data_IF_608692822729
#
_entry.id   IF_608692822729
#
_cell.length_a   1.000
_cell.length_b   1.000
_cell.length_c   1.000
_cell.angle_alpha   90.00
_cell.angle_beta   90.00
_cell.angle_gamma   90.00
#
_symmetry.space_group_name_H-M   'P 1'
#
loop_
_entity.id
_entity.type
_entity.pdbx_description
1 polymer ?
#
# COMPACT_ATOMS: atom_id res chain seq x y z
N UNK A 1 -13.28 28.46 -11.53
CA UNK A 1 -14.43 27.77 -10.52
C UNK A 1 -14.29 26.19 -11.36
N UNK A 2 -13.89 25.81 -12.22
CA UNK A 2 -14.00 24.36 -12.69
C UNK A 2 -13.08 23.73 -12.10
N UNK A 3 -11.82 24.33 -12.07
CA UNK A 3 -10.51 23.68 -11.41
C UNK A 3 -10.44 23.22 -10.08
N UNK A 4 -11.43 24.13 -9.45
CA UNK A 4 -11.62 23.86 -7.53
C UNK A 4 -12.61 23.03 -7.81
N UNK A 5 -13.54 22.86 -9.00
CA UNK A 5 -14.56 22.01 -8.56
C UNK A 5 -14.25 20.25 -8.44
N UNK A 6 -12.67 20.02 -9.71
CA UNK A 6 -12.50 19.12 -10.23
C UNK A 6 -11.39 18.76 -9.25
N UNK A 7 -10.97 19.19 -8.20
CA UNK A 7 -10.09 19.35 -7.30
C UNK A 7 -10.86 18.69 -6.00
N UNK A 8 -12.22 19.20 -5.67
CA UNK A 8 -12.42 18.79 -4.40
C UNK A 8 -13.58 17.20 -5.37
N UNK A 9 -13.42 17.01 -6.23
CA UNK A 9 -13.66 15.67 -6.76
C UNK A 9 -12.82 14.85 -6.99
N UNK A 10 -11.45 15.15 -7.08
CA UNK A 10 -10.50 14.76 -6.59
C UNK A 10 -10.21 13.58 -5.35
N UNK A 11 -10.27 15.12 -4.41
CA UNK A 11 -10.30 14.95 -2.78
C UNK A 11 -11.37 13.47 -2.26
N UNK A 12 -12.48 13.42 -2.98
CA UNK A 12 -13.76 12.37 -2.73
C UNK A 12 -13.43 11.39 -3.60
N UNK A 13 -12.94 11.32 -4.43
CA UNK A 13 -12.53 10.17 -5.45
C UNK A 13 -11.42 9.82 -4.63
N UNK A 14 -10.86 9.90 -3.72
CA UNK A 14 -9.66 9.31 -3.24
C UNK A 14 -9.76 8.28 -1.53
N UNK A 15 -10.83 9.65 -1.53
CA UNK A 15 -12.00 9.02 -0.12
C UNK A 15 -12.51 7.77 -0.39
N UNK A 16 -13.10 7.75 -1.36
CA UNK A 16 -14.06 6.76 -2.04
C UNK A 16 -13.50 5.28 -2.37
N UNK A 17 -12.20 5.47 -3.42
CA UNK A 17 -11.46 4.46 -3.52
C UNK A 17 -10.09 3.68 -2.70
N UNK A 18 -10.14 4.74 -1.64
CA UNK A 18 -9.29 3.87 -0.30
C UNK A 18 -10.82 2.98 0.14
N UNK A 19 -12.10 3.50 0.27
CA UNK A 19 -13.33 2.71 0.84
C UNK A 19 -13.86 1.37 0.38
N UNK A 20 -13.27 1.22 -1.06
CA UNK A 20 -13.82 0.18 -2.02
C UNK A 20 -12.11 -0.51 -1.93
N UNK A 21 -11.34 -0.35 -1.28
CA UNK A 21 -10.08 -1.48 -1.02
C UNK A 21 -9.95 -1.67 0.08
N UNK A 22 -10.37 -1.29 1.30
CA UNK A 22 -10.77 -2.05 2.52
C UNK A 22 -11.10 -2.80 2.94
N UNK A 23 -12.50 -2.91 1.88
CA UNK A 23 -13.19 -4.57 2.16
C UNK A 23 -12.49 -6.08 1.57
N UNK A 24 -11.72 -5.82 1.48
CA UNK A 24 -10.80 -6.89 1.29
C UNK A 24 -9.72 -6.92 1.95
N UNK A 25 -9.26 -8.57 1.96
CA UNK A 25 -7.89 -8.54 2.88
C UNK A 25 -8.84 -9.04 4.49
N UNK A 26 -8.83 -8.41 5.58
CA UNK A 26 -9.26 -9.12 6.93
C UNK A 26 -10.79 -9.39 7.05
N UNK A 27 -11.12 -8.55 6.45
CA UNK A 27 -12.93 -9.23 6.30
C UNK A 27 -13.03 -10.40 5.43
N UNK A 28 -12.32 -10.07 4.41
CA UNK A 28 -12.26 -11.60 3.54
C UNK A 28 -12.33 -12.71 4.54
N UNK A 29 -11.08 -12.72 5.00
CA UNK A 29 -10.33 -13.71 6.20
C UNK A 29 -11.48 -14.12 7.15
N UNK A 30 -12.32 -12.84 7.40
CA UNK A 30 -13.02 -13.28 8.59
C UNK A 30 -14.39 -14.21 8.03
N UNK A 31 -14.87 -13.35 6.85
CA UNK A 31 -16.19 -13.82 6.39
C UNK A 31 -15.92 -15.78 5.73
N UNK A 32 -14.40 -15.70 5.44
CA UNK A 32 -14.34 -17.44 4.78
C UNK A 32 -13.82 -17.69 6.16
N UNK A 33 -13.70 -17.57 7.51
CA UNK A 33 -13.35 -18.37 8.84
C UNK A 33 -14.97 -18.78 8.96
N UNK A 34 -15.96 -17.24 8.57
CA UNK A 34 -17.07 -17.67 9.46
C UNK A 34 -18.42 -18.70 8.49
N UNK A 35 -17.58 -19.19 7.19
CA UNK A 35 -18.11 -20.40 5.93
C UNK A 35 -17.13 -21.18 6.04
N UNK A 36 -16.49 -21.87 7.77
CA UNK A 36 -15.35 -22.96 7.58
C UNK A 36 -14.44 -23.23 6.37
N UNK A 37 -13.96 -22.36 6.03
CA UNK A 37 -12.78 -22.32 5.05
C UNK A 37 -11.42 -22.64 5.98
N UNK A 38 -10.72 -23.60 5.94
CA UNK A 38 -9.23 -23.38 6.76
C UNK A 38 -8.74 -22.49 6.55
N UNK A 39 -7.63 -22.23 7.62
CA UNK A 39 -6.51 -20.99 7.13
C UNK A 39 -5.88 -20.64 6.23
N UNK A 40 -5.12 -22.47 5.83
CA UNK A 40 -4.51 -22.43 4.43
C UNK A 40 -5.43 -22.26 2.86
N UNK A 41 -6.57 -22.84 2.98
CA UNK A 41 -7.04 -22.21 1.85
C UNK A 41 -7.82 -20.51 1.66
N UNK A 42 -8.14 -20.27 3.20
CA UNK A 42 -8.16 -18.66 3.11
C UNK A 42 -6.52 -17.87 2.45
N UNK A 43 -5.51 -18.60 3.43
CA UNK A 43 -4.35 -18.00 2.69
C UNK A 43 -3.86 -18.03 1.15
N UNK A 44 -4.09 -19.15 0.82
CA UNK A 44 -4.01 -19.62 -0.92
C UNK A 44 -4.76 -18.91 -1.30
N UNK A 45 -6.41 -18.40 -1.47
CA UNK A 45 -6.94 -17.69 -2.24
C UNK A 45 -6.59 -15.77 -1.89
N UNK A 46 -6.34 -15.62 -0.44
CA UNK A 46 -5.23 -13.91 -0.85
C UNK A 46 -4.16 -14.26 -1.78
N UNK A 47 -3.31 -15.13 -1.53
CA UNK A 47 -2.51 -15.20 -1.85
C UNK A 47 -2.79 -15.25 -3.68
N UNK A 48 -3.14 -15.38 -4.31
CA UNK A 48 -4.25 -15.60 -5.58
C UNK A 48 -4.30 -13.93 -5.71
N UNK A 49 -4.68 -13.09 -5.29
CA UNK A 49 -5.16 -12.07 -5.14
C UNK A 49 -3.38 -10.87 -5.37
N UNK A 50 -3.03 -11.60 -4.56
CA UNK A 50 -1.70 -10.59 -4.33
C UNK A 50 -0.50 -10.71 -5.43
N UNK A 51 -0.58 -12.23 -6.06
CA UNK A 51 -0.06 -12.71 -7.16
C UNK A 51 -0.59 -12.11 -8.61
N UNK A 52 -2.04 -11.97 -8.68
CA UNK A 52 -2.62 -11.51 -9.77
C UNK A 52 -2.09 -9.76 -9.65
N UNK A 53 -2.37 -8.67 -8.55
CA UNK A 53 -1.74 -7.41 -8.08
C UNK A 53 -0.45 -7.90 -8.76
N UNK A 54 0.58 -8.47 -8.29
CA UNK A 54 2.02 -8.64 -8.68
C UNK A 54 2.08 -8.90 -10.56
N UNK A 55 1.92 -9.79 -10.82
CA UNK A 55 1.79 -9.93 -12.26
C UNK A 55 1.36 -8.89 -12.74
N UNK A 56 -0.27 -7.86 -12.62
CA UNK A 56 -0.52 -7.24 -13.37
C UNK A 56 -0.23 -5.88 -13.30
N UNK A 57 1.11 -5.61 -12.45
CA UNK A 57 2.04 -4.07 -11.94
C UNK A 57 2.39 -3.51 -13.64
N UNK A 58 3.40 -4.36 -14.11
CA UNK A 58 3.59 -3.51 -15.32
C UNK A 58 2.60 -3.76 -16.20
N UNK A 59 1.70 -4.80 -16.61
CA UNK A 59 0.70 -4.45 -17.47
C UNK A 59 -0.16 -3.49 -17.45
N UNK A 60 -0.53 -3.72 -16.24
CA UNK A 60 -1.66 -2.32 -15.97
C UNK A 60 -1.16 -0.62 -16.00
N UNK A 61 0.47 -0.58 -15.44
CA UNK A 61 0.98 0.64 -15.67
C UNK A 61 1.06 0.97 -17.21
N UNK A 62 1.48 -0.32 -18.42
CA UNK A 62 1.80 -0.05 -19.19
C UNK A 62 0.66 0.26 -20.03
N UNK A 63 -0.77 -0.55 -19.74
CA UNK A 63 -2.27 0.15 -20.02
C UNK A 63 -2.53 1.47 -20.04
N UNK A 64 -2.79 1.44 -18.46
CA UNK A 64 -3.14 3.02 -18.58
C UNK A 64 -2.21 4.32 -19.06
N UNK A 65 -0.86 3.85 -19.14
CA UNK A 65 0.09 4.70 -19.88
C UNK A 65 -0.37 5.02 -21.12
N UNK A 66 -0.64 3.96 -22.30
CA UNK A 66 -1.20 3.89 -23.48
C UNK A 66 -2.39 3.98 -23.80
N UNK A 67 -3.41 4.47 -22.35
CA UNK A 67 -5.00 4.57 -22.55
C UNK A 67 -5.33 6.09 -22.74
N UNK A 68 -5.32 7.16 -23.76
CA UNK A 68 -5.77 8.54 -23.96
C UNK A 68 -6.96 8.93 -22.88
N UNK A 69 -7.74 7.67 -22.41
CA UNK A 69 -8.59 8.50 -21.52
C UNK A 69 -8.35 7.57 -20.23
N UNK A 70 -7.56 8.35 -19.23
CA UNK A 70 -7.22 8.05 -17.69
C UNK A 70 -8.29 7.63 -16.72
N UNK A 71 -9.49 8.60 -16.76
CA UNK A 71 -10.59 8.15 -16.51
C UNK A 71 -11.79 7.50 -16.92
N UNK A 72 -11.14 7.03 -17.98
CA UNK A 72 -11.89 5.94 -18.55
C UNK A 72 -11.41 4.32 -17.80
N UNK A 73 -9.99 4.14 -17.60
CA UNK A 73 -9.21 3.95 -16.83
C UNK A 73 -9.58 3.15 -14.88
N UNK A 74 -9.37 4.55 -14.59
CA UNK A 74 -9.67 4.15 -13.78
C UNK A 74 -11.42 3.92 -13.09
N UNK A 75 -12.48 4.26 -13.71
CA UNK A 75 -13.73 3.65 -13.78
C UNK A 75 -13.58 2.10 -14.36
N UNK A 76 -13.10 1.81 -15.13
CA UNK A 76 -13.13 0.04 -15.59
C UNK A 76 -12.38 -0.49 -14.34
N UNK A 77 -11.35 -0.12 -13.34
CA UNK A 77 -10.71 -0.85 -12.48
C UNK A 77 -12.13 -0.35 -10.90
N UNK A 78 -12.49 0.40 -10.99
CA UNK A 78 -13.96 0.35 -9.69
C UNK A 78 -14.67 -0.44 -10.19
N UNK A 79 -15.57 -0.33 -11.35
CA UNK A 79 -16.48 -1.51 -11.58
C UNK A 79 -15.98 -3.00 -11.64
N UNK A 80 -14.67 -3.21 -11.93
CA UNK A 80 -13.90 -4.39 -11.63
C UNK A 80 -14.16 -4.81 -9.92
N UNK A 81 -13.67 -3.85 -9.31
CA UNK A 81 -14.25 -4.05 -7.73
C UNK A 81 -14.92 -4.43 -7.37
N UNK A 82 -16.43 -3.49 -7.82
CA UNK A 82 -17.65 -3.56 -7.69
C UNK A 82 -17.80 -4.94 -8.44
N UNK A 83 -18.24 -5.47 -8.79
CA UNK A 83 -17.84 -6.77 -9.64
C UNK A 83 -17.17 -7.92 -8.70
N UNK A 84 -16.07 -7.69 -8.52
CA UNK A 84 -15.05 -8.84 -7.29
C UNK A 84 -16.35 -8.92 -6.17
N UNK A 85 -16.44 -7.88 -5.72
CA UNK A 85 -17.43 -7.40 -4.32
C UNK A 85 -18.47 -8.19 -4.30
N UNK A 86 -19.22 -7.99 -5.50
CA UNK A 86 -20.82 -8.86 -5.78
C UNK A 86 -20.14 -10.31 -6.04
N UNK A 87 -19.37 -10.92 -6.42
CA UNK A 87 -18.87 -12.30 -6.56
C UNK A 87 -18.77 -12.81 -4.78
N UNK A 88 -18.56 -12.50 -4.02
CA UNK A 88 -18.02 -12.38 -2.64
C UNK A 88 -19.28 -12.39 -1.83
N UNK A 89 -19.92 -11.75 -1.96
CA UNK A 89 -21.67 -11.46 -1.48
C UNK A 89 -22.33 -12.52 -1.93
N UNK A 90 -22.29 -12.55 -3.07
CA UNK A 90 -23.28 -13.64 -3.71
C UNK A 90 -23.30 -14.98 -2.84
N UNK A 91 -21.76 -15.20 -3.55
CA UNK A 91 -21.67 -16.92 -2.60
C UNK A 91 -20.29 -17.34 -2.15
N UNK A 92 -19.57 -17.63 -1.10
CA UNK A 92 -18.21 -18.22 -0.57
C UNK A 92 -17.83 -19.16 -1.05
N UNK A 93 -17.63 -19.79 -2.98
CA UNK A 93 -17.66 -20.63 -3.09
C UNK A 93 -15.92 -20.28 -3.75
N UNK A 94 -14.91 -21.77 -3.94
CA UNK A 94 -13.93 -21.33 -3.87
C UNK A 94 -13.75 -21.09 -5.58
N UNK A 95 -14.49 -21.27 -6.51
CA UNK A 95 -14.73 -20.46 -8.02
C UNK A 95 -14.70 -18.84 -7.97
N UNK A 96 -15.96 -18.73 -7.09
CA UNK A 96 -15.98 -17.07 -6.70
C UNK A 96 -15.08 -16.51 -6.14
N UNK A 97 -14.51 -16.47 -4.95
CA UNK A 97 -13.40 -16.29 -3.97
C UNK A 97 -12.61 -15.40 -5.09
N UNK A 98 -11.91 -16.77 -5.43
CA UNK A 98 -10.89 -16.81 -6.91
C UNK A 98 -10.99 -16.04 -7.59
N UNK A 99 -11.93 -15.92 -8.55
CA UNK A 99 -12.52 -14.94 -9.50
C UNK A 99 -12.48 -13.40 -8.96
N UNK A 100 -12.89 -13.33 -7.49
CA UNK A 100 -12.78 -12.10 -7.00
C UNK A 100 -11.67 -11.86 -6.68
N UNK A 101 -10.58 -12.46 -6.30
CA UNK A 101 -9.27 -12.21 -6.11
C UNK A 101 -8.25 -11.83 -7.14
N UNK A 102 -8.67 -12.36 -8.34
CA UNK A 102 -8.08 -11.66 -9.60
C UNK A 102 -8.48 -10.84 -10.27
N UNK A 103 -9.56 -10.40 -9.97
CA UNK A 103 -10.11 -9.39 -10.19
C UNK A 103 -10.18 -7.92 -9.92
N UNK A 104 -10.03 -8.24 -8.48
CA UNK A 104 -9.17 -7.06 -7.58
C UNK A 104 -8.41 -6.82 -7.87
N UNK A 105 -7.05 -8.00 -7.47
CA UNK A 105 -5.47 -7.85 -7.23
C UNK A 105 -5.23 -7.00 -9.09
N UNK A 106 -5.55 -7.45 -10.03
CA UNK A 106 -6.13 -6.48 -11.70
C UNK A 106 -5.95 -5.44 -11.56
N UNK A 107 -7.30 -5.26 -11.00
CA UNK A 107 -8.41 -3.73 -10.72
C UNK A 107 -7.41 -3.05 -9.83
N UNK A 108 -6.95 -3.55 -8.48
CA UNK A 108 -6.16 -2.38 -8.09
C UNK A 108 -4.57 -1.98 -8.48
N UNK A 109 -3.83 -2.74 -8.98
CA UNK A 109 -3.12 -2.44 -10.24
C UNK A 109 -2.98 -1.28 -10.93
N UNK A 110 -4.49 -1.03 -11.59
CA UNK A 110 -5.01 -0.11 -12.87
C UNK A 110 -5.25 1.03 -12.11
N UNK A 111 -5.65 1.09 -10.44
CA UNK A 111 -6.12 2.18 -9.88
C UNK A 111 -5.07 2.87 -9.84
N UNK A 112 -4.17 2.88 -8.99
CA UNK A 112 -3.03 3.61 -8.82
C UNK A 112 -2.43 4.66 -9.81
N UNK A 113 -1.75 3.59 -10.86
CA UNK A 113 -1.45 4.50 -11.36
C UNK A 113 -2.71 5.67 -12.99
N UNK A 114 -3.84 5.08 -12.53
CA UNK A 114 -4.49 5.78 -13.12
C UNK A 114 -4.96 7.21 -12.18
N UNK A 115 -5.12 7.00 -10.76
CA UNK A 115 -5.01 8.29 -9.68
C UNK A 115 -4.21 9.27 -10.01
N UNK A 116 -3.17 8.53 -9.89
CA UNK A 116 -1.74 9.65 -10.16
C UNK A 116 -1.81 10.40 -11.70
N UNK A 117 -2.13 9.90 -12.68
CA UNK A 117 -2.70 10.42 -13.68
C UNK A 117 -3.05 11.32 -13.61
N UNK A 118 -4.50 10.83 -13.00
CA UNK A 118 -5.72 12.18 -12.78
C UNK A 118 -5.05 13.20 -11.96
N UNK A 119 -4.23 13.00 -11.06
CA UNK A 119 -3.71 14.16 -10.21
C UNK A 119 -2.75 14.80 -11.26
N UNK A 120 -1.66 14.36 -11.99
CA UNK A 120 -0.66 15.18 -12.65
C UNK A 120 -1.34 15.96 -13.72
N UNK A 121 -2.48 15.53 -14.34
CA UNK A 121 -3.33 16.19 -15.06
C UNK A 121 -4.12 17.83 -14.29
N UNK A 122 -4.24 17.79 -13.20
CA UNK A 122 -5.01 18.92 -12.43
C UNK A 122 -4.25 19.62 -12.18
N UNK A 123 -2.76 19.30 -11.55
CA UNK A 123 -1.92 20.39 -10.94
C UNK A 123 -0.72 20.77 -11.90
N UNK A 124 -0.09 21.50 -10.85
CA UNK A 124 1.43 21.86 -11.50
C UNK A 124 2.06 21.38 -11.22
N UNK A 125 3.39 21.16 -11.73
CA UNK A 125 4.68 20.29 -10.87
C UNK A 125 4.90 20.80 -9.43
N UNK A 126 4.80 22.11 -9.21
CA UNK A 126 5.15 22.76 -8.18
C UNK A 126 4.51 22.24 -6.95
N UNK A 127 2.81 22.39 -7.03
CA UNK A 127 1.89 21.68 -6.56
C UNK A 127 1.60 20.16 -6.18
N UNK A 128 2.29 19.46 -7.07
CA UNK A 128 2.31 18.01 -6.57
C UNK A 128 2.11 17.66 -6.03
N UNK A 129 3.18 17.90 -5.01
CA UNK A 129 3.73 17.33 -3.57
C UNK A 129 2.40 17.59 -2.18
N UNK A 130 2.26 18.78 -2.39
CA UNK A 130 0.43 19.01 -1.70
C UNK A 130 -0.73 18.50 -2.32
N UNK A 131 -0.65 17.87 -3.83
CA UNK A 131 -1.64 17.51 -3.79
C UNK A 131 -1.64 15.70 -3.47
N UNK A 132 -0.81 15.62 -3.99
CA UNK A 132 -0.56 13.66 -3.46
C UNK A 132 -0.46 13.61 -1.65
N UNK A 133 0.06 14.75 -1.52
CA UNK A 133 -0.50 14.56 0.40
C UNK A 133 -1.78 14.62 1.19
N UNK A 134 -2.58 15.75 0.19
CA UNK A 134 -3.63 15.33 0.23
C UNK A 134 -4.39 14.36 -0.03
N UNK A 135 -4.04 13.87 -1.04
CA UNK A 135 -4.61 12.49 -1.34
C UNK A 135 -5.13 11.46 -0.55
N UNK A 136 -3.26 11.32 -0.35
CA UNK A 136 -3.39 10.60 0.64
C UNK A 136 -3.97 10.52 2.25
N UNK A 137 -4.13 11.85 2.57
CA UNK A 137 -4.87 12.36 3.89
C UNK A 137 -6.56 11.57 3.54
N UNK A 138 -6.97 12.27 2.24
CA UNK A 138 -8.64 11.63 1.87
C UNK A 138 -8.24 10.54 1.99
N UNK A 139 -7.46 9.75 1.34
CA UNK A 139 -7.90 8.00 1.25
C UNK A 139 -7.83 7.51 2.75
N UNK A 140 -6.45 7.96 3.46
CA UNK A 140 -6.79 7.19 5.25
C UNK A 140 -7.69 7.59 5.77
N UNK A 141 -8.52 8.78 5.56
CA UNK A 141 -9.82 9.10 6.62
C UNK A 141 -10.90 8.24 5.61
N UNK A 142 -11.05 8.23 4.63
CA UNK A 142 -11.99 7.03 4.00
C UNK A 142 -11.80 5.82 4.36
N UNK A 143 -10.54 5.37 4.58
CA UNK A 143 -9.89 3.94 5.11
C UNK A 143 -10.64 3.96 6.46
N UNK A 144 -10.01 4.76 7.57
CA UNK A 144 -10.67 4.93 8.75
C UNK A 144 -12.61 4.86 9.12
N UNK A 145 -13.06 5.46 8.31
CA UNK A 145 -14.21 5.61 8.38
C UNK A 145 -14.70 3.86 7.60
N UNK A 146 -14.69 3.73 6.68
CA UNK A 146 -14.65 2.67 6.05
C UNK A 146 -14.67 1.23 6.47
N UNK A 147 -13.49 1.04 7.38
CA UNK A 147 -13.96 0.18 8.29
C UNK A 147 -14.11 -0.06 9.63
N UNK A 148 -14.65 1.46 10.07
CA UNK A 148 -15.54 1.54 10.85
C UNK A 148 -17.14 1.02 10.06
N UNK A 149 -17.29 1.09 9.64
CA UNK A 149 -18.91 1.40 8.82
C UNK A 149 -18.79 -0.06 8.19
N UNK A 150 -18.05 -1.20 7.74
CA UNK A 150 -17.40 -2.34 7.85
C UNK A 150 -17.72 -3.47 9.07
N UNK A 151 -16.89 -2.99 9.61
CA UNK A 151 -17.02 -3.28 11.51
C UNK A 151 -18.68 -3.21 11.71
N UNK A 152 -19.22 -2.24 11.75
CA UNK A 152 -20.74 -2.15 12.29
C UNK A 152 -21.70 -3.09 11.71
N UNK A 153 -21.40 -3.60 10.18
CA UNK A 153 -22.64 -3.69 8.93
C UNK A 153 -21.78 -5.06 9.02
N UNK A 154 -20.65 -5.67 9.32
CA UNK A 154 -20.40 -7.21 9.37
C UNK A 154 -20.85 -7.31 11.26
N UNK A 155 -20.76 -7.01 11.83
CA UNK A 155 -21.57 -7.37 13.35
C UNK A 155 -23.34 -7.26 13.56
N UNK A 156 -23.52 -5.90 13.13
CA UNK A 156 -25.01 -5.61 13.12
C UNK A 156 -25.99 -6.74 12.29
N UNK A 157 -25.53 -6.71 11.19
CA UNK A 157 -26.27 -6.99 10.09
C UNK A 157 -25.71 -8.39 9.31
N UNK A 158 -24.37 -8.43 9.12
CA UNK A 158 -24.27 -9.98 8.13
C UNK A 158 -22.95 -9.33 7.89
N UNK A 159 -21.80 -10.60 7.80
CA UNK A 159 -20.34 -10.49 7.07
C UNK A 159 -20.67 -10.56 5.18
N UNK A 160 -21.36 -11.03 4.73
CA UNK A 160 -21.86 -10.71 3.41
C UNK A 160 -22.29 -9.05 2.73
N UNK A 161 -22.60 -8.52 4.23
CA UNK A 161 -23.16 -6.73 3.88
C UNK A 161 -21.66 -6.27 3.22
N UNK A 162 -20.73 -6.74 3.77
CA UNK A 162 -19.44 -5.68 3.89
C UNK A 162 -19.65 -5.83 2.48
N UNK A 163 -19.48 -6.73 1.90
CA UNK A 163 -18.91 -7.03 0.11
C UNK A 163 -20.39 -6.04 -0.16
N UNK A 164 -21.52 -6.05 0.27
CA UNK A 164 -22.60 -5.16 -0.46
C UNK A 164 -22.21 -3.75 -0.21
N UNK A 165 -21.94 -3.05 0.57
CA UNK A 165 -21.41 -1.62 1.00
C UNK A 165 -20.18 -1.31 0.45
N UNK A 166 -19.15 -2.10 0.39
CA UNK A 166 -18.09 -2.04 -0.76
C UNK A 166 -18.54 -1.22 -2.03
N UNK A 167 -19.55 -2.56 -2.75
CA UNK A 167 -19.77 -2.33 -4.15
C UNK A 167 -20.85 -0.73 -3.86
N UNK A 168 -21.50 -0.87 -3.28
CA UNK A 168 -22.47 0.50 -2.80
C UNK A 168 -21.51 1.70 -2.60
N UNK A 169 -20.83 1.56 -1.94
CA UNK A 169 -19.29 2.85 -1.88
C UNK A 169 -18.57 2.99 -3.09
N UNK A 170 -18.37 2.05 -4.02
CA UNK A 170 -18.35 2.20 -5.21
C UNK A 170 -19.12 3.28 -6.06
N UNK A 171 -19.89 3.66 -5.80
CA UNK A 171 -20.75 4.25 -6.92
C UNK A 171 -20.38 5.94 -6.70
N UNK A 172 -20.40 6.28 -5.64
CA UNK A 172 -20.00 7.56 -5.24
C UNK A 172 -18.27 7.95 -5.77
N UNK A 173 -17.51 6.70 -6.00
CA UNK A 173 -16.19 7.27 -6.40
C UNK A 173 -16.28 7.27 -7.83
N UNK A 174 -17.14 6.75 -8.99
CA UNK A 174 -17.85 7.00 -9.94
C UNK A 174 -18.51 8.03 -10.00
N UNK A 175 -19.26 8.21 -9.37
CA UNK A 175 -19.91 9.90 -9.69
C UNK A 175 -18.59 11.15 -9.39
N UNK A 176 -17.99 10.91 -8.35
CA UNK A 176 -16.19 11.95 -7.73
C UNK A 176 -15.55 11.82 -9.37
N UNK A 177 -15.53 10.48 -9.60
CA UNK A 177 -14.57 10.93 -11.11
C UNK A 177 -15.24 11.60 -12.45
N UNK A 178 -16.43 11.22 -12.79
CA UNK A 178 -17.67 11.62 -13.16
C UNK A 178 -17.35 13.42 -13.29
N UNK A 179 -17.35 14.19 -12.22
CA UNK A 179 -17.11 15.50 -11.80
C UNK A 179 -15.68 15.74 -12.13
N UNK A 180 -14.69 15.14 -12.61
CA UNK A 180 -13.44 15.66 -12.70
C UNK A 180 -13.18 16.02 -14.32
N UNK A 181 -13.33 16.80 -14.32
CA UNK A 181 -13.17 17.60 -16.55
C UNK A 181 -12.08 17.89 -17.08
N UNK A 182 -11.51 16.96 -17.55
CA UNK A 182 -10.21 16.42 -18.41
C UNK A 182 -9.56 17.71 -19.17
N UNK A 183 -10.01 18.73 -19.50
CA UNK A 183 -9.90 19.95 -20.32
C UNK A 183 -8.80 20.83 -20.08
N UNK A 184 -7.68 20.82 -18.87
CA UNK A 184 -7.35 21.95 -18.26
C UNK A 184 -5.67 22.00 -18.02
N UNK A 185 -5.38 20.76 -18.36
CA UNK A 185 -3.76 21.06 -18.49
C UNK A 185 -3.34 21.78 -19.32
N UNK A 186 -2.84 22.85 -19.04
CA UNK A 186 -1.90 24.00 -19.96
C UNK A 186 -0.74 22.71 -21.17
N UNK A 187 -1.83 22.81 -22.34
CA UNK A 187 -0.80 21.86 -23.24
C UNK A 187 0.66 22.92 -23.15
N UNK A 188 1.24 21.67 -22.49
CA UNK A 188 3.23 22.87 -22.96
C UNK A 188 3.37 22.31 -24.53
N UNK A 189 3.76 23.49 -24.90
CA UNK A 189 3.41 23.78 -26.88
C UNK A 189 4.27 22.74 -27.29
N UNK A 190 4.44 22.07 -28.06
CA UNK A 190 5.09 20.59 -28.73
C UNK A 190 6.50 21.17 -29.20
N UNK A 191 6.59 22.24 -29.04
CA UNK A 191 7.70 23.06 -29.63
C UNK A 191 8.53 23.35 -27.94
N UNK A 192 8.46 23.13 -27.23
CA UNK A 192 8.76 22.88 -25.76
C UNK A 192 8.70 21.55 -25.16
N UNK A 193 8.13 21.12 -25.64
CA UNK A 193 8.06 19.96 -25.08
C UNK A 193 9.09 18.71 -25.87
N UNK A 194 9.28 19.02 -27.21
CA UNK A 194 10.38 18.73 -27.96
C UNK A 194 12.15 19.09 -27.59
N UNK A 195 12.02 20.08 -27.53
CA UNK A 195 13.18 20.90 -26.63
C UNK A 195 13.77 20.73 -25.07
N UNK A 196 12.56 19.97 -24.56
CA UNK A 196 12.83 19.52 -23.21
C UNK A 196 13.26 18.00 -23.41
N UNK A 197 12.66 17.05 -24.45
CA UNK A 197 13.03 15.93 -24.66
C UNK A 197 14.12 15.63 -25.20
N UNK A 198 14.61 16.75 -25.87
CA UNK A 198 16.12 17.39 -26.77
C UNK A 198 17.11 17.36 -25.60
N UNK A 199 16.85 18.37 -24.77
CA UNK A 199 17.38 18.71 -23.41
C UNK A 199 17.35 17.37 -22.41
N UNK A 200 16.89 16.49 -22.38
CA UNK A 200 16.84 15.28 -21.87
C UNK A 200 18.01 13.82 -22.58
N UNK A 201 17.46 13.96 -23.52
CA UNK A 201 18.52 13.13 -24.75
C UNK A 201 19.89 13.54 -24.55
N UNK A 202 20.21 14.67 -23.79
CA UNK A 202 21.82 14.43 -23.00
C UNK A 202 22.25 14.56 -21.47
N UNK A 203 21.20 13.46 -21.31
CA UNK A 203 21.42 12.99 -19.69
C UNK A 203 20.92 11.63 -20.03
N UNK A 204 22.11 10.72 -19.70
CA UNK A 204 22.49 9.37 -19.97
C UNK A 204 21.37 8.68 -20.22
N UNK A 205 21.10 7.35 -21.22
CA UNK A 205 20.44 6.38 -21.51
C UNK A 205 20.11 6.25 -19.91
N UNK A 206 18.66 5.46 -20.41
CA UNK A 206 18.07 4.87 -18.99
C UNK A 206 18.62 3.71 -18.61
N UNK A 207 19.76 3.43 -17.44
CA UNK A 207 20.33 2.64 -17.16
C UNK A 207 19.92 1.39 -17.32
N UNK A 208 20.26 -0.29 -17.94
CA UNK A 208 19.48 -1.02 -18.17
C UNK A 208 18.81 -1.83 -16.88
N UNK A 209 18.07 -2.69 -17.09
CA UNK A 209 17.42 -3.68 -15.66
C UNK A 209 18.44 -4.38 -15.28
N UNK A 210 19.28 -4.52 -16.07
CA UNK A 210 20.82 -5.44 -15.85
C UNK A 210 21.81 -4.48 -14.79
N UNK A 211 21.79 -3.17 -14.76
CA UNK A 211 22.22 -2.10 -14.04
C UNK A 211 22.08 -2.04 -12.63
N UNK A 212 20.90 -2.05 -12.64
CA UNK A 212 19.70 -2.18 -11.60
C UNK A 212 19.63 -3.26 -10.48
N UNK A 213 20.33 -4.35 -11.07
CA UNK A 213 20.38 -5.65 -10.33
C UNK A 213 21.54 -5.86 -10.29
N UNK A 214 22.76 -4.71 -10.48
CA UNK A 214 23.94 -4.45 -9.37
C UNK A 214 24.20 -3.56 -8.70
N UNK A 215 23.13 -3.11 -8.15
CA UNK A 215 23.18 -1.94 -7.26
C UNK A 215 23.05 -2.86 -6.04
N UNK A 216 24.14 -2.78 -4.76
CA UNK A 216 23.92 -3.41 -3.77
C UNK A 216 22.63 -3.07 -2.96
N UNK A 217 22.68 -1.77 -2.86
CA UNK A 217 21.68 -0.89 -1.95
C UNK A 217 20.04 -1.20 -2.42
N UNK A 218 19.62 -1.66 -3.75
CA UNK A 218 18.59 -1.59 -3.96
C UNK A 218 18.32 -3.15 -3.74
N UNK A 219 19.26 -4.26 -4.03
CA UNK A 219 18.92 -5.67 -3.54
C UNK A 219 18.80 -5.45 -2.50
N UNK A 220 19.63 -5.12 -1.41
CA UNK A 220 19.73 -5.48 0.02
C UNK A 220 18.39 -4.83 0.37
N UNK A 221 18.09 -3.93 0.22
CA UNK A 221 16.45 -2.92 0.39
C UNK A 221 15.20 -3.56 0.32
N UNK A 222 15.94 -4.14 -1.50
CA UNK A 222 14.40 -4.81 -1.66
C UNK A 222 14.42 -6.43 -0.81
N UNK A 223 15.46 -7.07 -0.35
CA UNK A 223 15.59 -8.17 0.36
C UNK A 223 14.74 -7.82 1.97
N UNK A 224 15.27 -6.39 1.61
CA UNK A 224 14.46 -6.39 3.15
C UNK A 224 12.86 -5.91 3.31
N UNK A 225 12.68 -5.63 2.03
CA UNK A 225 11.11 -5.50 1.73
C UNK A 225 10.00 -6.76 1.51
N UNK A 226 10.96 -7.92 0.69
CA UNK A 226 10.36 -9.06 0.79
C UNK A 226 10.53 -9.62 2.59
N UNK A 227 11.12 -9.48 3.14
CA UNK A 227 11.05 -9.84 4.26
C UNK A 227 9.81 -9.20 5.43
N UNK A 228 9.68 -7.82 5.41
CA UNK A 228 9.22 -6.97 5.63
C UNK A 228 7.81 -7.31 5.31
N UNK A 229 7.77 -7.75 4.54
CA UNK A 229 6.18 -8.02 3.38
C UNK A 229 5.55 -9.61 3.93
N UNK A 230 7.03 -10.51 3.98
CA UNK A 230 7.12 -11.96 4.47
C UNK A 230 6.57 -11.89 5.85
N UNK A 231 6.63 -11.13 6.99
CA UNK A 231 6.36 -11.35 7.98
C UNK A 231 5.07 -10.56 8.27
N UNK A 232 4.80 -8.86 7.65
CA UNK A 232 3.64 -8.05 7.86
C UNK A 232 1.93 -9.09 7.31
N UNK A 233 2.40 -9.37 6.20
CA UNK A 233 1.12 -9.50 5.30
C UNK A 233 0.07 -10.54 5.90
N UNK A 234 -0.22 -11.60 6.45
CA UNK A 234 -0.55 -12.82 7.00
C UNK A 234 -1.02 -12.07 8.39
N UNK A 235 -0.41 -11.15 8.91
CA UNK A 235 -0.15 -11.64 10.35
C UNK A 235 -1.83 -10.93 11.07
N UNK A 236 -2.12 -9.84 10.38
CA UNK A 236 -4.03 -9.14 10.94
C UNK A 236 -5.03 -10.78 10.05
N UNK A 237 -4.68 -10.93 9.25
CA UNK A 237 -5.38 -12.13 8.08
C UNK A 237 -5.88 -13.20 8.87
N UNK A 238 -4.39 -13.97 9.64
CA UNK A 238 -4.51 -14.72 10.52
C UNK A 238 -5.22 -14.77 12.13
N UNK A 239 -5.05 -13.69 12.34
CA UNK A 239 -5.66 -13.10 13.65
C UNK A 239 -7.59 -12.34 13.12
N UNK A 240 -7.78 -12.20 12.30
CA UNK A 240 -9.43 -12.04 11.93
C UNK A 240 -9.48 -13.14 11.88
N UNK A 241 -8.91 -14.35 10.82
CA UNK A 241 -9.26 -15.71 10.78
C UNK A 241 -9.83 -16.69 12.58
N UNK A 242 -8.91 -16.58 13.04
CA UNK A 242 -8.80 -16.69 14.60
C UNK A 242 -9.83 -16.52 15.54
N UNK A 243 -9.74 -15.37 15.31
CA UNK A 243 -11.10 -14.60 16.11
C UNK A 243 -12.32 -14.48 15.80
N UNK A 244 -12.63 -14.82 14.58
CA UNK A 244 -14.00 -15.21 14.01
C UNK A 244 -13.99 -16.57 14.40
N UNK A 245 -13.06 -17.57 14.76
CA UNK A 245 -13.29 -18.89 14.59
C UNK A 245 -13.49 -19.30 16.46
N UNK A 246 -13.45 -18.82 17.23
CA UNK A 246 -13.42 -18.82 18.84
C UNK A 246 -14.08 -17.48 19.60
N UNK A 247 -14.76 -16.48 18.73
CA UNK A 247 -15.62 -15.70 19.14
C UNK A 247 -16.94 -15.62 19.23
N UNK A 248 -18.25 -15.07 19.75
CA UNK A 248 -19.39 -15.14 19.50
C UNK A 248 -19.59 -13.58 19.28
N UNK A 249 -19.56 -12.49 19.59
CA UNK A 249 -19.76 -11.24 19.69
C UNK A 249 -18.87 -10.14 19.07
N UNK A 250 -19.21 -8.96 18.31
CA UNK A 250 -18.24 -7.99 18.18
C UNK A 250 -17.25 -8.64 17.67
N UNK A 251 -16.70 -9.47 16.79
CA UNK A 251 -15.97 -9.76 15.83
C UNK A 251 -15.57 -9.08 15.12
N UNK A 252 -16.54 -8.35 13.97
CA UNK A 252 -15.96 -7.63 13.13
C UNK A 252 -15.61 -5.86 13.77
N UNK A 253 -15.90 -5.76 14.64
CA UNK A 253 -16.11 -4.85 15.76
C UNK A 253 -14.43 -4.54 15.72
N UNK A 254 -14.02 -5.60 16.79
CA UNK A 254 -12.43 -5.94 16.97
C UNK A 254 -11.53 -5.70 15.30
N UNK A 255 -11.77 -6.32 14.51
CA UNK A 255 -11.47 -6.12 12.87
C UNK A 255 -11.12 -4.84 12.70
N UNK A 256 -12.31 -4.04 12.53
CA UNK A 256 -12.58 -2.77 12.35
C UNK A 256 -11.40 -1.88 13.08
N UNK A 257 -11.28 -2.17 14.47
CA UNK A 257 -10.37 -1.45 15.13
C UNK A 257 -9.02 -1.67 15.06
N UNK A 258 -8.64 -2.97 14.73
CA UNK A 258 -7.38 -3.67 14.17
C UNK A 258 -6.61 -2.96 12.90
N UNK A 259 -7.85 -2.10 11.77
CA UNK A 259 -7.46 -1.72 10.90
C UNK A 259 -7.51 0.16 10.84
N UNK A 260 -8.14 0.34 11.81
CA UNK A 260 -8.61 1.95 12.56
C UNK A 260 -7.54 2.52 13.29
N UNK A 261 -6.62 1.63 13.80
CA UNK A 261 -5.75 1.84 15.17
C UNK A 261 -4.54 2.58 14.41
N UNK A 262 -4.22 1.66 13.83
CA UNK A 262 -3.28 1.85 13.20
C UNK A 262 -2.62 3.00 12.13
N UNK A 263 -3.91 3.24 11.52
CA UNK A 263 -3.96 4.78 10.87
C UNK A 263 -3.86 5.90 11.29
N UNK A 264 -4.38 6.27 12.62
CA UNK A 264 -4.07 7.26 13.66
C UNK A 264 -2.47 6.87 14.27
N UNK A 265 -1.88 5.79 13.95
CA UNK A 265 -0.40 5.91 14.16
C UNK A 265 0.56 6.41 13.05
N UNK A 266 -0.08 6.18 12.22
CA UNK A 266 0.52 6.90 10.66
C UNK A 266 0.61 8.00 10.87
N UNK A 267 -0.47 8.53 11.02
CA UNK A 267 -0.74 9.97 10.75
C UNK A 267 -0.38 10.60 11.41
N UNK A 268 -0.32 10.29 13.15
CA UNK A 268 0.22 11.26 14.02
C UNK A 268 2.25 10.82 13.58
N UNK A 269 2.90 9.54 13.00
CA UNK A 269 4.51 9.32 13.72
C UNK A 269 5.33 9.62 11.91
N UNK A 270 4.14 9.14 11.15
CA UNK A 270 5.00 9.99 9.88
C UNK A 270 5.92 11.35 9.37
N UNK A 271 5.31 12.11 10.01
CA UNK A 271 6.05 13.62 10.20
C UNK A 271 7.35 13.02 11.08
N UNK A 272 7.07 12.85 12.18
CA UNK A 272 8.43 12.64 12.78
C UNK A 272 9.26 11.60 12.37
N UNK A 273 9.02 10.47 11.66
CA UNK A 273 9.65 9.63 11.24
C UNK A 273 10.35 10.51 9.60
N UNK A 274 9.83 10.84 9.14
CA UNK A 274 10.59 12.01 7.87
C UNK A 274 11.58 12.90 8.44
N UNK A 275 11.60 13.36 9.55
CA UNK A 275 12.32 14.38 10.56
C UNK A 275 13.78 13.75 11.05
N UNK A 276 13.45 12.55 11.43
CA UNK A 276 14.50 11.36 11.82
C UNK A 276 15.22 10.58 11.38
N UNK A 277 14.14 10.40 9.97
CA UNK A 277 15.32 10.02 8.73
C UNK A 277 16.28 11.11 8.52
N UNK A 278 16.00 12.04 8.19
CA UNK A 278 16.85 13.23 8.19
C UNK A 278 17.92 13.86 9.07
N UNK A 279 17.87 12.95 10.44
CA UNK A 279 18.33 13.62 11.40
C UNK A 279 19.58 12.29 11.96
N UNK A 280 18.64 11.22 11.64
CA UNK A 280 19.96 9.81 12.12
C UNK A 280 20.16 8.98 11.11
N UNK A 281 19.60 9.21 9.32
CA UNK A 281 20.01 8.40 8.77
C UNK A 281 18.95 7.73 8.66
N UNK A 282 18.89 6.68 7.63
CA UNK A 282 17.54 5.79 7.25
C UNK A 282 18.07 4.57 7.88
N UNK A 283 18.90 3.84 8.31
CA UNK A 283 19.39 2.65 8.53
C UNK A 283 18.44 2.62 10.06
N UNK A 284 19.12 3.61 11.07
CA UNK A 284 19.09 3.67 12.47
C UNK A 284 16.94 3.49 12.17
N UNK A 285 15.99 4.20 11.61
CA UNK A 285 15.20 4.24 11.68
C UNK A 285 13.89 3.53 10.64
N UNK A 286 14.51 2.56 10.13
CA UNK A 286 14.04 1.40 9.85
C UNK A 286 14.18 0.37 10.47
N UNK A 287 15.45 0.16 11.63
CA UNK A 287 15.53 -0.77 12.31
C UNK A 287 14.54 -0.41 14.18
N UNK A 288 14.08 0.77 13.86
CA UNK A 288 12.71 1.17 15.01
C UNK A 288 11.85 0.26 14.54
N UNK A 289 11.58 0.45 13.08
CA UNK A 289 9.94 0.26 12.20
C UNK A 289 10.26 -1.09 12.14
N UNK A 290 10.87 -1.42 11.92
CA UNK A 290 11.25 -3.04 11.84
C UNK A 290 10.77 -3.63 12.44
N UNK A 291 11.33 -3.44 13.67
CA UNK A 291 11.80 -4.22 15.07
C UNK A 291 9.98 -4.47 15.62
N UNK A 292 9.20 -3.57 15.39
CA UNK A 292 7.79 -3.71 15.75
C UNK A 292 7.47 -4.80 15.07
N UNK A 293 7.56 -5.51 14.22
CA UNK A 293 7.19 -7.03 13.18
C UNK A 293 7.03 -7.79 13.91
N UNK A 294 8.45 -8.18 14.32
CA UNK A 294 9.06 -9.65 15.46
C UNK A 294 7.72 -9.52 16.83
N UNK A 295 7.86 -8.21 17.27
CA UNK A 295 7.26 -7.84 18.61
C UNK A 295 5.92 -8.25 18.83
N UNK A 296 5.40 -7.67 17.20
CA UNK A 296 3.65 -8.09 17.20
C UNK A 296 3.47 -9.50 16.80
N UNK A 297 4.43 -9.70 16.32
CA UNK A 297 3.88 -11.33 15.89
C UNK A 297 3.84 -12.34 17.60
N UNK A 298 5.27 -12.01 18.30
CA UNK A 298 5.22 -12.55 19.40
C UNK A 298 3.73 -12.58 20.07
N UNK A 299 3.65 -10.96 20.23
CA UNK A 299 2.75 -10.65 21.24
C UNK A 299 1.21 -11.47 20.98
N UNK A 300 0.66 -11.81 19.34
CA UNK A 300 -0.12 -12.20 18.89
C UNK A 300 -0.30 -13.60 18.91
N UNK A 301 1.12 -14.07 19.08
CA UNK A 301 0.81 -15.92 19.39
C UNK A 301 0.61 -15.49 21.27
N UNK A 302 1.31 -14.78 21.84
CA UNK A 302 0.48 -14.97 23.18
C UNK A 302 -0.51 -14.12 23.68
N UNK A 303 -1.57 -13.35 23.13
CA UNK A 303 -2.63 -12.86 23.23
C UNK A 303 -3.84 -14.03 22.83
N UNK A 304 -4.85 -14.21 24.32
CA UNK A 304 -5.46 -15.01 24.09
C UNK A 304 -7.23 -14.59 24.14
N UNK A 305 -6.89 -12.79 24.47
CA UNK A 305 -7.93 -12.09 24.36
C UNK A 305 -8.17 -11.27 23.01
N UNK A 306 -9.33 -11.05 22.28
CA UNK A 306 -9.30 -10.94 20.65
C UNK A 306 -9.19 -9.39 20.93
N UNK A 307 -9.63 -9.15 22.57
CA UNK A 307 -9.70 -7.15 22.46
C UNK A 307 -8.19 -6.57 22.60
N UNK A 308 -7.30 -7.71 22.97
CA UNK A 308 -5.99 -7.23 23.24
C UNK A 308 -5.28 -7.23 21.49
N UNK A 309 -5.82 -7.47 20.47
CA UNK A 309 -5.14 -7.57 19.70
C UNK A 309 -4.86 -5.71 18.93
N UNK A 310 -6.32 -5.34 19.12
CA UNK A 310 -6.57 -3.97 19.25
C UNK A 310 -4.98 -2.72 19.89
N UNK A 311 -4.72 -2.97 20.54
CA UNK A 311 -3.19 -2.53 21.54
C UNK A 311 -2.16 -3.01 20.37
N UNK A 312 -2.13 -4.32 20.28
CA UNK A 312 -0.95 -5.00 19.56
C UNK A 312 -0.95 -4.36 18.24
N UNK A 313 -1.69 -3.88 17.64
CA UNK A 313 -2.15 -3.61 16.14
C UNK A 313 -1.19 -1.77 16.04
N UNK A 314 -1.24 -1.42 16.95
CA UNK A 314 -0.40 -0.30 17.45
C UNK A 314 0.84 -0.32 16.72
N UNK A 315 1.52 -1.65 16.44
CA UNK A 315 2.91 -2.00 16.27
C UNK A 315 2.99 -1.92 15.22
N UNK A 316 1.61 -2.03 14.25
CA UNK A 316 1.59 -2.02 12.49
C UNK A 316 1.22 -0.74 12.50
N UNK A 317 0.80 0.33 12.94
CA UNK A 317 1.18 1.76 12.52
C UNK A 317 2.72 2.59 12.86
N UNK A 318 3.29 1.80 13.73
CA UNK A 318 4.89 2.04 14.18
C UNK A 318 5.53 1.81 12.59
N UNK A 319 5.26 0.18 12.30
CA UNK A 319 6.13 -0.04 11.43
C UNK A 319 5.44 0.44 9.72
N UNK A 320 4.02 0.68 9.48
CA UNK A 320 3.23 1.36 8.33
C UNK A 320 4.08 2.58 8.19
N UNK A 321 4.13 3.13 9.56
CA UNK A 321 4.57 4.64 9.33
C UNK A 321 6.01 4.61 8.99
N UNK A 322 7.10 4.15 9.83
CA UNK A 322 8.31 3.35 9.27
C UNK A 322 8.75 3.23 7.70
N UNK A 323 8.21 2.33 7.16
CA UNK A 323 8.16 1.55 5.95
C UNK A 323 7.21 2.64 4.94
N UNK A 324 6.50 3.12 4.93
CA UNK A 324 5.86 4.23 4.43
C UNK A 324 6.38 5.48 4.30
N UNK A 325 7.16 6.14 4.73
CA UNK A 325 8.05 7.54 4.71
C UNK A 325 9.51 6.71 3.71
N UNK A 326 9.81 5.64 4.37
CA UNK A 326 11.33 5.41 4.36
C UNK A 326 11.46 4.85 3.09
N UNK A 327 10.65 3.87 1.82
CA UNK A 327 10.64 3.30 0.77
C UNK A 327 10.77 4.48 -0.16
N UNK A 328 9.86 5.53 -0.28
CA UNK A 328 9.92 6.61 -1.34
C UNK A 328 11.49 7.74 -1.15
N UNK A 329 11.97 7.38 0.22
CA UNK A 329 13.20 7.97 0.39
C UNK A 329 14.48 7.63 0.14
N UNK A 330 14.25 5.91 0.27
CA UNK A 330 15.52 5.17 -0.20
C UNK A 330 15.56 5.04 -2.26
N UNK A 331 14.25 5.43 -2.33
CA UNK A 331 13.72 4.91 -3.64
C UNK A 331 14.70 6.22 -4.32
N UNK A 332 14.59 7.45 -4.02
CA UNK A 332 15.01 8.97 -4.35
C UNK A 332 16.35 8.96 -4.36
N UNK A 333 16.73 8.69 -3.03
CA UNK A 333 18.76 8.15 -2.67
C UNK A 333 19.31 7.24 -3.76
N UNK A 334 18.82 5.99 -3.37
CA UNK A 334 19.49 5.18 -4.28
C UNK A 334 19.10 5.58 -6.27
N UNK A 335 18.42 6.24 -6.97
CA UNK A 335 17.70 6.48 -7.83
C UNK A 335 18.92 7.60 -8.18
N UNK A 336 19.69 8.23 -7.37
CA UNK A 336 20.37 9.17 -7.60
C UNK A 336 20.54 10.33 -8.18
N UNK A 337 19.47 10.89 -8.44
CA UNK A 337 19.01 12.22 -9.74
C UNK A 337 18.81 11.57 -11.09
N UNK A 338 19.30 10.17 -11.58
CA UNK A 338 19.10 9.37 -12.53
C UNK A 338 18.05 9.50 -13.31
N UNK A 339 16.83 9.35 -13.22
CA UNK A 339 15.82 9.32 -13.82
C UNK A 339 15.07 7.84 -12.93
N UNK A 340 15.99 7.06 -12.43
CA UNK A 340 15.50 5.42 -12.32
C UNK A 340 14.20 5.29 -10.91
N UNK A 341 13.62 6.43 -10.31
CA UNK A 341 12.83 6.43 -9.42
C UNK A 341 11.94 5.45 -9.65
N UNK A 342 11.15 5.25 -10.87
CA UNK A 342 10.01 4.68 -10.64
C UNK A 342 10.45 3.55 -10.96
N UNK A 343 11.46 3.51 -11.38
CA UNK A 343 11.72 1.46 -11.71
C UNK A 343 12.52 1.10 -10.02
N UNK A 344 12.93 1.68 -9.39
CA UNK A 344 12.96 1.75 -7.80
C UNK A 344 11.95 1.41 -7.39
N UNK A 345 10.90 2.17 -7.45
CA UNK A 345 9.31 1.95 -6.55
C UNK A 345 9.00 0.65 -7.36
N UNK A 346 8.82 0.32 -8.73
CA UNK A 346 8.44 -0.62 -9.15
C UNK A 346 9.17 -2.01 -8.88
N UNK A 347 9.91 -2.40 -8.59
CA UNK A 347 11.10 -3.00 -7.86
C UNK A 347 10.86 -3.58 -6.55
N UNK A 348 10.99 -2.06 -5.48
CA UNK A 348 10.07 -2.77 -4.11
C UNK A 348 9.14 -3.24 -4.19
N UNK A 349 7.90 -2.83 -5.26
CA UNK A 349 6.74 -3.27 -4.91
C UNK A 349 6.07 -4.93 -5.71
N UNK A 350 7.29 -5.19 -6.55
CA UNK A 350 7.45 -6.64 -6.89
C UNK A 350 8.27 -7.55 -5.78
N UNK A 351 8.96 -6.70 -5.01
CA UNK A 351 9.47 -7.59 -3.54
C UNK A 351 8.30 -7.45 -2.90
N UNK A 352 8.14 -6.34 -2.78
CA UNK A 352 6.39 -6.41 -1.51
C UNK A 352 5.38 -7.58 -1.81
N UNK A 353 4.91 -7.48 -3.25
CA UNK A 353 4.45 -8.36 -3.66
C UNK A 353 4.38 -9.92 -3.61
N UNK A 354 6.38 -10.66 -3.94
CA UNK A 354 6.57 -11.44 -3.44
C UNK A 354 6.48 -12.18 -1.76
N UNK A 355 7.01 -11.20 -1.04
CA UNK A 355 6.93 -11.20 0.62
C UNK A 355 5.26 -11.36 1.17
N UNK A 356 4.23 -10.43 0.43
CA UNK A 356 2.81 -10.87 1.09
C UNK A 356 2.18 -12.18 -0.08
N UNK A 357 2.64 -12.56 -0.70
CA UNK A 357 2.55 -13.62 -1.27
C UNK A 357 2.75 -15.16 -0.31
N UNK A 358 4.10 -14.97 -0.38
CA UNK A 358 4.68 -16.11 0.39
C UNK A 358 4.44 -15.93 2.04
N UNK A 359 4.06 -14.43 2.55
CA UNK A 359 3.50 -14.53 4.02
C UNK A 359 1.87 -15.14 3.62
N UNK A 360 0.70 -14.70 3.31
CA UNK A 360 -0.23 -15.50 3.36
C UNK A 360 -0.44 -16.91 3.23
N UNK A 361 0.37 -17.57 1.84
CA UNK A 361 0.58 -19.08 1.29
C UNK A 361 1.03 -19.87 2.79
N UNK A 362 2.49 -19.37 3.19
CA UNK A 362 3.07 -20.11 3.94
C UNK A 362 2.36 -20.15 5.51
N UNK A 363 1.93 -18.45 5.84
CA UNK A 363 2.01 -18.37 7.27
C UNK A 363 0.07 -19.13 7.56
N UNK A 364 -0.86 -19.73 6.24
CA UNK A 364 -2.39 -19.87 6.25
C UNK A 364 -2.35 -21.75 6.80
N UNK A 365 -0.52 -22.26 5.39
CA UNK A 365 -0.83 -23.63 5.42
C UNK A 365 -0.13 -24.32 6.90
N UNK A 366 0.40 -23.22 7.23
CA UNK A 366 1.50 -23.61 8.72
C UNK A 366 0.26 -23.41 9.72
N UNK A 367 -0.73 -22.52 9.91
CA UNK A 367 -1.75 -22.97 10.98
C UNK A 367 -2.26 -24.02 10.72
N UNK A 368 -2.75 -24.57 9.49
CA UNK A 368 -3.87 -25.95 9.47
C UNK A 368 -2.87 -27.02 9.93
N UNK A 369 -1.50 -26.94 9.76
CA UNK A 369 -0.82 -28.36 10.09
C UNK A 369 -0.22 -27.99 11.29
N UNK A 370 0.32 -26.80 12.28
CA UNK A 370 1.32 -26.91 13.20
C UNK A 370 0.41 -26.07 14.22
N UNK A 371 -0.74 -25.32 13.91
CA UNK A 371 -1.79 -24.22 14.72
C UNK A 371 -1.28 -22.82 14.46
N UNK A 372 -1.90 -21.57 14.77
CA UNK A 372 -2.00 -20.50 14.11
C UNK A 372 -0.57 -19.77 15.13
N UNK A 373 -0.19 -20.38 16.46
CA UNK A 373 0.68 -19.69 17.28
C UNK A 373 1.99 -20.03 16.66
N UNK A 374 2.10 -21.09 15.63
CA UNK A 374 3.45 -21.75 15.16
C UNK A 374 3.31 -21.14 13.74
N UNK A 375 2.61 -20.59 13.18
CA UNK A 375 1.99 -19.45 12.02
C UNK A 375 3.15 -17.99 12.38
N UNK A 376 2.28 -17.50 13.73
CA UNK A 376 2.69 -16.06 14.28
C UNK A 376 4.49 -16.56 14.55
N UNK A 377 4.83 -17.45 15.40
CA UNK A 377 6.84 -17.43 15.25
C UNK A 377 7.10 -17.86 14.24
N UNK A 378 6.62 -18.35 13.18
CA UNK A 378 7.41 -17.86 12.08
C UNK A 378 6.95 -16.74 11.61
N UNK A 379 6.43 -15.53 11.27
CA UNK A 379 6.31 -14.77 10.43
C UNK A 379 6.81 -13.67 11.62
N UNK A 380 7.41 -13.76 13.17
CA UNK A 380 8.43 -13.67 13.85
C UNK A 380 9.69 -13.33 13.68
N UNK A 381 9.74 -14.91 13.24
CA UNK A 381 11.50 -14.90 12.50
C UNK A 381 11.68 -14.08 11.38
N UNK A 382 10.86 -14.44 10.97
CA UNK A 382 10.98 -13.88 9.09
C UNK A 382 10.55 -12.22 9.42
N UNK A 383 10.31 -11.57 10.43
CA UNK A 383 10.67 -9.92 10.80
C UNK A 383 11.61 -9.84 11.73
N UNK A 384 12.37 -10.78 12.62
CA UNK A 384 13.55 -10.69 13.47
C UNK A 384 14.71 -10.71 11.72
N UNK A 385 14.66 -11.62 11.01
CA UNK A 385 15.65 -11.35 9.94
C UNK A 385 15.38 -10.22 9.20
N UNK A 386 14.46 -9.94 9.06
CA UNK A 386 14.04 -8.23 8.67
C UNK A 386 15.23 -7.31 9.17
N UNK A 387 14.50 -7.22 10.62
CA UNK A 387 15.85 -6.27 11.65
C UNK A 387 17.66 -6.80 11.70
N UNK A 388 17.45 -7.90 11.31
CA UNK A 388 18.85 -8.35 11.57
C UNK A 388 20.02 -8.21 10.07
N UNK A 389 18.93 -8.29 8.60
CA UNK A 389 19.26 -7.72 7.42
C UNK A 389 19.67 -6.07 7.32
N UNK A 390 18.44 -5.23 8.05
CA UNK A 390 18.64 -3.79 7.71
C UNK A 390 20.19 -3.91 8.65
N UNK A 391 19.84 -4.15 9.82
CA UNK A 391 21.70 -3.97 11.09
C UNK A 391 23.08 -4.61 10.32
N UNK A 392 22.77 -5.45 9.67
CA UNK A 392 24.04 -6.12 9.16
C UNK A 392 24.45 -5.20 7.47
N UNK A 393 23.40 -5.75 6.83
CA UNK A 393 23.75 -5.70 5.31
C UNK A 393 23.50 -4.33 4.88
N UNK A 394 22.10 -3.29 5.49
CA UNK A 394 21.61 -2.56 5.03
C UNK A 394 22.89 -1.16 4.87
N UNK A 395 22.71 -0.59 4.00
CA UNK A 395 24.42 0.71 3.44
C UNK A 395 23.25 1.57 4.31
N UNK A 396 23.51 3.04 4.90
CA UNK A 396 23.11 4.23 5.19
C UNK A 396 23.05 4.84 3.29
N UNK A 397 22.11 5.13 3.32
CA UNK A 397 21.41 5.69 1.73
C UNK A 397 21.28 7.18 1.88
N UNK A 398 21.41 7.83 3.04
CA UNK A 398 21.59 9.57 2.95
C UNK A 398 23.00 9.78 2.29
N UNK A 399 22.63 10.24 1.57
CA UNK A 399 24.17 11.34 0.89
C UNK A 399 24.29 12.00 1.59
N UNK A 400 25.81 12.15 2.27
CA UNK A 400 26.42 13.27 3.04
C UNK A 400 26.44 14.56 2.20
N UNK A 401 26.14 14.70 0.98
CA UNK A 401 26.24 16.31 0.59
C UNK A 401 24.68 16.57 0.86
N UNK A 402 23.72 16.08 1.73
CA UNK A 402 22.73 17.16 2.46
C UNK A 402 23.54 18.07 3.44
N UNK A 403 24.75 17.42 3.92
CA UNK A 403 24.95 18.27 5.31
C UNK A 403 26.09 19.24 4.84
N UNK A 404 26.27 19.96 3.55
CA UNK A 404 27.11 21.19 3.33
C UNK A 404 26.31 22.17 3.61
N UNK A 405 26.55 23.19 4.70
CA UNK A 405 26.23 24.02 5.43
C UNK A 405 25.71 25.18 4.29
N UNK A 406 24.53 25.96 3.64
CA UNK A 406 24.73 26.69 2.68
C UNK A 406 25.80 27.39 2.27
N UNK A 407 26.15 27.21 0.99
CA UNK A 407 27.49 28.19 0.52
C UNK A 407 26.77 29.31 0.56
N UNK A 408 27.66 30.61 1.44
CA UNK A 408 27.67 31.39 2.00
C UNK A 408 27.73 32.40 0.87
N UNK A 409 26.94 32.99 -0.19
CA UNK A 409 26.88 34.00 -0.73
C UNK A 409 28.23 34.70 -0.93
N UNK A 410 29.18 34.54 -1.24
CA UNK A 410 30.81 35.56 -2.10
C UNK A 410 29.50 36.88 -1.90
N UNK A 411 30.16 37.81 -1.29
CA UNK A 411 29.75 38.94 -1.38
C UNK A 411 30.25 39.76 -1.97
N UNK A 412 29.28 40.24 -3.76
CA UNK A 412 29.97 40.68 -4.76
C UNK A 412 30.49 42.23 -3.97
N UNK A 413 32.28 42.06 -4.63
CA UNK A 413 32.44 43.20 -4.51
C UNK A 413 31.91 44.46 -4.83
N UNK A 414 31.70 45.45 -3.91
CA UNK A 414 30.81 47.01 -4.85
C UNK A 414 31.94 47.62 -4.76
N UNK A 415 32.24 47.62 -6.28
CA UNK A 415 33.35 48.78 -6.96
C UNK A 415 31.98 50.29 -7.39
#
# INVERSE_FOLDING_TARGET
>A
MVIARSLRALDWLNFFVANVQTGFGPFIASYLAANKWTQGEIGLMLSVGTISAMASQLPAGALVDALRNKKGAAAAAIIAIIVAALLLGASPTTISVFAAEVLHGFASCMLVPAMAAISFALVSRADLGDRLGRNARWASIGSALTAALMGAFGEYLSLRSVFFLTAALAVPALIALHYIHHEMAPRVPREQRKKKEEAIVGVDRPESLRDLLQDRRLLTFAACVVLFHLSNAAMLNLAAGEVTAHMGDNVQLVIAACIIVPQFIVAGLSPWVGRQAQAWGRRPVLILGFAALPLRALLFAGVSSPYLLVPVQMLDGISAAVFGVMLPLIAADVAGGKGRYNLCIGFFGLAAGVGATLSTAIAGFAADKFGVNVSFFGLATAGALAVLLVWIAMPETRDAASNRPPVEKEAEPTS
#
